data_IF_753750347708
#
_entry.id   IF_753750347708
#
_cell.length_a   1.000
_cell.length_b   1.000
_cell.length_c   1.000
_cell.angle_alpha   90.00
_cell.angle_beta   90.00
_cell.angle_gamma   90.00
#
_symmetry.space_group_name_H-M   'P 1'
#
loop_
_entity.id
_entity.type
_entity.pdbx_description
1 polymer ?
#
# COMPACT_ATOMS: atom_id res chain seq x y z
N UNK A 1 43.29 -31.18 -16.52
CA UNK A 1 41.99 -31.13 -16.13
C UNK A 1 42.28 -29.65 -15.05
N UNK A 2 42.64 -28.64 -15.22
CA UNK A 2 42.64 -27.13 -14.44
C UNK A 2 40.94 -26.77 -14.81
N UNK A 3 40.10 -26.91 -13.22
CA UNK A 3 39.31 -26.01 -12.69
C UNK A 3 40.01 -24.43 -12.81
N UNK A 4 39.10 -23.81 -13.69
CA UNK A 4 39.14 -22.18 -13.81
C UNK A 4 38.24 -21.79 -12.65
N UNK A 5 39.22 -21.34 -11.81
CA UNK A 5 38.37 -20.55 -10.59
C UNK A 5 37.07 -19.86 -11.33
N UNK A 6 35.83 -19.58 -10.39
CA UNK A 6 34.65 -18.70 -10.76
C UNK A 6 35.41 -17.44 -11.20
N UNK A 7 35.28 -16.94 -12.00
CA UNK A 7 35.68 -14.95 -12.04
C UNK A 7 35.02 -14.79 -11.24
N UNK A 8 35.39 -13.37 -10.03
CA UNK A 8 34.78 -13.08 -9.54
C UNK A 8 34.47 -11.82 -10.39
N UNK A 9 32.59 -11.50 -10.66
CA UNK A 9 32.51 -10.88 -11.31
C UNK A 9 32.52 -9.29 -10.84
N UNK A 10 33.71 -9.09 -10.55
CA UNK A 10 34.06 -7.69 -10.26
C UNK A 10 33.55 -6.26 -10.34
N UNK A 11 32.64 -6.36 -11.49
CA UNK A 11 31.45 -5.38 -11.93
C UNK A 11 30.04 -5.41 -11.07
N UNK A 12 29.87 -6.43 -9.90
CA UNK A 12 28.95 -6.59 -9.19
C UNK A 12 28.71 -5.48 -7.98
N UNK A 13 28.30 -4.57 -7.91
CA UNK A 13 27.99 -4.05 -6.29
C UNK A 13 27.20 -4.83 -5.17
N UNK A 14 28.03 -5.19 -3.86
CA UNK A 14 27.72 -6.15 -3.23
C UNK A 14 25.97 -5.73 -3.01
N UNK A 15 25.79 -6.80 -2.67
CA UNK A 15 23.59 -7.14 -2.23
C UNK A 15 23.82 -6.51 -1.37
N UNK A 16 24.18 -5.96 -0.12
CA UNK A 16 23.76 -4.93 0.97
C UNK A 16 23.58 -3.68 0.24
N UNK A 17 24.74 -2.97 -0.38
CA UNK A 17 25.22 -1.63 -1.17
C UNK A 17 23.68 -2.03 -2.26
N UNK A 18 23.75 -2.55 -2.75
CA UNK A 18 22.71 -2.73 -3.59
C UNK A 18 21.09 -2.51 -3.14
N UNK A 19 21.12 -3.08 -2.29
CA UNK A 19 19.67 -3.05 -1.61
C UNK A 19 19.67 -1.47 -0.71
N UNK A 20 20.67 -0.77 -0.35
CA UNK A 20 20.88 0.36 0.38
C UNK A 20 20.71 1.55 -0.92
N UNK A 21 21.03 0.90 -2.23
CA UNK A 21 20.77 1.98 -2.74
C UNK A 21 19.16 2.30 -3.59
N UNK A 22 18.68 1.38 -3.44
CA UNK A 22 17.21 0.93 -4.25
C UNK A 22 16.31 1.58 -2.91
N UNK A 23 16.76 1.38 -1.39
CA UNK A 23 16.12 2.01 -0.45
C UNK A 23 15.81 3.67 -0.88
N UNK A 24 17.50 3.90 -0.85
CA UNK A 24 17.76 4.93 -1.06
C UNK A 24 17.06 6.11 -2.24
N UNK A 25 16.57 5.24 -3.29
CA UNK A 25 15.88 5.78 -4.39
C UNK A 25 14.76 6.18 -4.29
N UNK A 26 13.83 4.97 -3.28
CA UNK A 26 13.04 4.84 -2.83
C UNK A 26 11.99 6.03 -2.29
N UNK A 27 13.20 6.08 -1.18
CA UNK A 27 13.21 7.86 -0.48
C UNK A 27 12.91 8.92 -1.12
N UNK A 28 13.87 9.17 -1.93
CA UNK A 28 13.86 10.51 -3.30
C UNK A 28 12.41 11.34 -3.11
N UNK A 29 10.95 10.12 -3.66
CA UNK A 29 10.24 10.97 -3.88
C UNK A 29 9.58 11.83 -2.80
N UNK A 30 9.52 11.02 -1.29
CA UNK A 30 9.25 11.36 -0.10
C UNK A 30 9.67 12.82 0.06
N UNK A 31 11.18 12.43 -0.12
CA UNK A 31 12.32 13.99 0.62
C UNK A 31 11.85 15.17 -0.84
N UNK A 32 11.79 14.45 -1.75
CA UNK A 32 11.35 15.65 -3.02
C UNK A 32 9.82 16.23 -2.08
N UNK A 33 9.10 15.88 -2.27
CA UNK A 33 8.04 16.74 -1.43
C UNK A 33 7.72 17.18 -0.48
N UNK A 34 8.56 16.67 0.61
CA UNK A 34 8.60 17.39 1.91
C UNK A 34 9.66 18.25 1.43
N UNK A 35 10.43 18.41 0.69
CA UNK A 35 11.16 20.02 0.93
C UNK A 35 10.79 20.81 0.05
N UNK A 36 9.56 20.60 -1.03
CA UNK A 36 8.62 21.57 -2.21
C UNK A 36 8.20 22.26 -0.98
N UNK A 37 7.10 21.57 0.49
CA UNK A 37 6.38 21.89 1.05
C UNK A 37 7.05 22.84 2.18
N UNK A 38 8.59 22.97 2.19
CA UNK A 38 9.19 23.41 3.30
C UNK A 38 9.01 22.98 4.64
N UNK A 39 8.92 21.07 4.73
CA UNK A 39 9.01 20.37 6.17
C UNK A 39 10.20 20.40 6.41
N UNK A 40 10.56 20.54 7.61
CA UNK A 40 11.83 20.61 8.69
C UNK A 40 12.59 19.14 8.26
N UNK A 41 13.46 18.78 8.44
CA UNK A 41 14.07 17.41 8.04
C UNK A 41 14.00 16.28 9.83
N UNK A 42 13.68 17.24 10.59
CA UNK A 42 13.72 16.13 12.00
C UNK A 42 12.09 15.52 11.61
N UNK A 43 11.42 16.71 11.15
CA UNK A 43 9.53 16.12 10.54
C UNK A 43 9.59 15.15 9.39
N UNK A 44 10.12 14.91 8.73
CA UNK A 44 10.82 13.81 7.48
C UNK A 44 11.42 13.08 8.35
N UNK A 45 12.08 12.57 9.44
CA UNK A 45 12.87 11.69 10.29
C UNK A 45 11.72 10.99 10.97
N UNK A 46 11.12 11.92 11.38
CA UNK A 46 9.94 11.49 12.70
C UNK A 46 9.31 10.53 11.62
N UNK A 47 8.30 10.84 10.39
CA UNK A 47 7.67 10.43 9.16
C UNK A 47 7.83 9.13 9.12
N UNK A 48 9.28 9.33 8.82
CA UNK A 48 9.90 8.11 8.16
C UNK A 48 10.25 7.16 9.26
N UNK A 49 10.20 7.49 10.49
CA UNK A 49 10.77 6.27 11.80
C UNK A 49 8.90 5.73 11.73
N UNK A 50 7.94 6.25 12.07
CA UNK A 50 7.16 6.22 12.11
C UNK A 50 6.36 4.33 11.06
N UNK A 51 6.47 4.99 9.64
CA UNK A 51 6.38 3.95 8.90
C UNK A 51 7.29 2.59 8.74
N UNK A 52 8.31 3.05 9.05
CA UNK A 52 8.78 2.08 9.27
C UNK A 52 8.56 1.58 10.74
N UNK A 53 8.25 2.29 12.33
CA UNK A 53 7.21 0.87 13.24
C UNK A 53 6.27 0.33 12.52
N UNK A 54 5.60 1.12 11.52
CA UNK A 54 4.08 0.82 11.51
C UNK A 54 4.59 -0.92 10.56
N UNK A 55 5.13 -0.58 9.54
CA UNK A 55 5.84 -1.82 8.90
C UNK A 55 6.48 -3.08 9.98
N UNK A 56 7.40 -2.44 10.69
CA UNK A 56 8.00 -3.28 11.54
C UNK A 56 6.98 -4.34 12.49
N UNK A 57 5.61 -3.22 12.96
CA UNK A 57 4.63 -3.81 13.76
C UNK A 57 4.18 -4.97 12.70
N UNK A 58 3.54 -4.50 11.87
CA UNK A 58 2.81 -5.62 10.69
C UNK A 58 3.62 -7.02 10.78
N UNK A 59 4.85 -6.88 10.45
CA UNK A 59 5.71 -8.39 10.12
C UNK A 59 6.13 -8.94 11.79
N UNK A 60 6.01 -8.30 12.74
CA UNK A 60 6.78 -8.40 14.07
C UNK A 60 5.85 -8.44 15.39
N UNK A 61 5.20 -9.72 15.94
CA UNK A 61 4.10 -9.09 17.21
C UNK A 61 5.24 -8.68 18.59
N UNK A 62 6.66 -9.04 18.63
CA UNK A 62 7.20 -8.17 19.79
C UNK A 62 8.20 -7.64 19.77
N UNK A 63 8.38 -6.42 20.89
CA UNK A 63 8.91 -5.28 20.92
C UNK A 63 10.71 -5.46 20.86
N UNK A 64 10.97 -6.89 20.97
CA UNK A 64 12.34 -7.05 21.58
C UNK A 64 12.76 -7.34 19.47
N UNK A 65 12.10 -8.08 19.05
CA UNK A 65 12.28 -8.02 17.38
C UNK A 65 12.25 -6.92 16.44
N UNK A 66 11.24 -5.86 16.77
CA UNK A 66 11.33 -4.50 16.40
C UNK A 66 12.41 -3.65 16.96
N UNK A 67 12.89 -3.90 18.12
CA UNK A 67 14.11 -2.75 18.67
C UNK A 67 15.41 -3.83 18.06
N UNK A 68 15.71 -4.63 17.54
CA UNK A 68 16.68 -5.26 16.95
C UNK A 68 16.81 -4.27 15.28
N UNK A 69 15.54 -4.67 14.42
CA UNK A 69 15.70 -3.74 13.25
C UNK A 69 16.05 -2.41 13.47
N UNK A 70 15.09 -1.48 14.67
CA UNK A 70 15.43 -0.38 14.43
C UNK A 70 16.94 -0.07 14.77
N UNK A 71 17.54 -0.88 15.45
CA UNK A 71 18.84 -0.66 16.46
C UNK A 71 18.97 -0.26 17.68
N UNK A 72 17.60 -0.41 18.24
CA UNK A 72 17.50 0.93 19.23
C UNK A 72 16.70 -0.02 20.67
N UNK A 73 17.41 0.54 21.89
CA UNK A 73 16.97 -0.18 23.07
C UNK A 73 15.28 -0.57 22.75
N UNK A 74 14.98 -1.30 23.43
CA UNK A 74 13.44 -1.54 23.90
C UNK A 74 12.70 -0.69 24.19
N UNK A 75 13.48 0.31 25.73
CA UNK A 75 12.78 1.12 26.16
C UNK A 75 12.42 2.28 25.08
N UNK A 76 13.39 2.85 24.39
CA UNK A 76 13.23 3.41 22.90
C UNK A 76 11.85 3.18 22.57
N UNK A 77 11.75 1.95 22.39
CA UNK A 77 10.89 1.17 21.08
C UNK A 77 9.37 1.31 21.39
N UNK A 78 9.44 1.12 23.32
CA UNK A 78 8.25 1.11 23.93
C UNK A 78 7.75 2.76 23.95
N UNK A 79 8.52 3.77 24.14
CA UNK A 79 8.34 5.24 23.98
C UNK A 79 8.25 5.83 22.49
N UNK A 80 8.48 5.38 21.37
CA UNK A 80 7.86 5.34 20.25
C UNK A 80 6.20 4.89 19.95
N UNK A 81 6.23 3.30 20.19
CA UNK A 81 4.83 2.75 20.04
C UNK A 81 3.43 3.65 21.32
N UNK A 82 3.97 4.07 22.29
CA UNK A 82 3.05 4.95 23.30
C UNK A 82 2.92 6.14 22.14
N UNK A 83 4.13 7.03 21.47
CA UNK A 83 3.45 8.35 20.91
C UNK A 83 2.62 7.58 19.47
N UNK A 84 3.02 6.97 18.90
CA UNK A 84 2.14 6.26 18.18
C UNK A 84 0.83 6.00 18.39
N UNK A 85 0.47 5.30 19.56
CA UNK A 85 -0.55 4.53 20.06
C UNK A 85 -1.47 6.03 20.40
N UNK A 86 -0.86 7.12 21.18
CA UNK A 86 -1.67 8.23 21.61
C UNK A 86 -2.35 9.44 20.40
N UNK A 87 -1.84 8.54 19.17
CA UNK A 87 -2.69 9.63 17.85
C UNK A 87 -1.62 11.08 17.50
N UNK A 88 -0.30 10.80 18.15
CA UNK A 88 0.16 12.67 18.39
C UNK A 88 1.05 12.86 17.05
N UNK A 89 0.33 12.29 15.59
CA UNK A 89 0.99 12.35 14.26
C UNK A 89 0.00 13.12 13.59
N UNK A 90 -0.74 12.46 13.33
CA UNK A 90 -2.13 12.69 11.93
C UNK A 90 -3.76 13.02 13.46
N UNK A 91 -4.06 13.86 13.68
CA UNK A 91 -5.44 14.32 14.37
C UNK A 91 -6.34 12.69 14.18
N UNK A 92 -6.57 11.69 15.36
CA UNK A 92 -7.49 10.70 15.15
C UNK A 92 -9.01 10.43 15.03
N UNK A 93 -9.23 10.69 13.45
CA UNK A 93 -10.47 11.34 12.77
C UNK A 93 -10.65 9.80 12.60
N UNK A 94 -12.07 9.21 12.77
CA UNK A 94 -12.86 8.12 12.60
C UNK A 94 -12.60 7.62 11.46
N UNK A 95 -12.06 7.90 10.62
CA UNK A 95 -11.09 7.89 9.20
C UNK A 95 -10.69 6.39 9.71
N UNK A 96 -9.43 6.49 10.61
CA UNK A 96 -8.67 5.43 11.40
C UNK A 96 -9.28 4.40 11.40
N UNK A 97 -10.70 4.17 11.83
CA UNK A 97 -11.13 2.89 12.35
C UNK A 97 -11.56 2.43 10.71
N UNK A 98 -12.63 2.73 10.17
CA UNK A 98 -12.87 2.29 8.71
C UNK A 98 -11.47 2.06 7.97
N UNK A 99 -10.33 2.33 8.23
CA UNK A 99 -9.21 2.06 7.45
C UNK A 99 -8.77 0.08 8.29
N UNK A 100 -8.87 0.44 9.67
CA UNK A 100 -8.77 -0.73 10.24
C UNK A 100 -9.55 -2.15 10.28
N UNK A 101 -11.07 -1.68 9.77
CA UNK A 101 -11.70 -2.77 9.52
C UNK A 101 -11.11 -3.36 7.90
N UNK A 102 -11.12 -2.53 6.90
CA UNK A 102 -10.41 -2.54 5.81
C UNK A 102 -8.95 -3.85 5.91
N UNK A 103 -8.09 -3.20 6.73
CA UNK A 103 -7.02 -4.18 7.01
C UNK A 103 -7.14 -5.34 8.18
N UNK A 104 -7.85 -5.62 8.53
CA UNK A 104 -8.78 -6.93 9.57
C UNK A 104 -9.19 -7.85 8.08
N UNK A 105 -10.31 -7.31 7.25
CA UNK A 105 -11.41 -7.95 6.22
C UNK A 105 -10.10 -8.47 4.93
N UNK A 106 -9.10 -7.78 4.79
CA UNK A 106 -7.93 -8.37 3.96
C UNK A 106 -6.95 -9.50 4.35
N UNK A 107 -7.39 -9.47 5.70
CA UNK A 107 -6.00 -10.57 6.28
C UNK A 107 -7.65 -11.98 6.51
N UNK A 108 -8.91 -11.97 6.57
CA UNK A 108 -10.13 -12.85 6.20
C UNK A 108 -11.69 -12.16 6.27
N UNK A 109 -12.40 -12.64 5.60
CA UNK A 109 -13.74 -12.08 5.84
C UNK A 109 -13.91 -12.82 7.49
N UNK A 110 -14.76 -11.38 7.99
CA UNK A 110 -14.98 -11.47 9.73
C UNK A 110 -16.82 -11.07 9.69
N UNK A 111 -17.05 -11.82 10.78
CA UNK A 111 -18.42 -10.85 11.20
C UNK A 111 -18.38 -9.65 11.82
N UNK A 112 -19.45 -9.19 11.96
CA UNK A 112 -19.06 -7.56 12.94
C UNK A 112 -18.48 -8.12 14.18
N UNK A 113 -18.94 -8.81 15.14
CA UNK A 113 -18.51 -9.68 16.66
C UNK A 113 -17.30 -9.45 16.99
N UNK A 114 -16.50 -10.17 15.83
CA UNK A 114 -15.37 -10.81 15.50
C UNK A 114 -14.03 -9.44 15.11
N UNK A 115 -14.78 -8.12 14.53
CA UNK A 115 -14.34 -6.92 14.27
C UNK A 115 -14.81 -6.07 15.32
N UNK A 116 -15.13 -5.94 15.80
CA UNK A 116 -15.41 -4.88 17.73
C UNK A 116 -14.56 -5.91 18.57
N UNK A 117 -14.46 -7.07 18.45
CA UNK A 117 -13.66 -7.44 19.39
C UNK A 117 -12.18 -7.28 19.20
N UNK A 118 -11.79 -7.25 17.91
CA UNK A 118 -9.98 -6.73 17.79
C UNK A 118 -10.03 -5.08 17.66
N UNK A 119 -10.90 -4.42 17.50
CA UNK A 119 -10.86 -3.26 17.03
C UNK A 119 -10.89 -2.55 18.45
N UNK A 120 -10.04 -1.51 18.54
CA UNK A 120 -9.99 -0.41 19.90
C UNK A 120 -11.38 -0.32 20.75
N UNK A 121 -11.47 -1.01 21.82
CA UNK A 121 -13.15 -0.40 22.33
C UNK A 121 -12.90 1.17 22.93
N UNK A 122 -13.51 1.84 22.18
CA UNK A 122 -14.54 3.24 22.16
C UNK A 122 -15.65 3.32 23.41
N UNK A 123 -15.52 3.77 24.69
CA UNK A 123 -16.58 3.49 25.54
C UNK A 123 -17.59 3.94 25.39
N UNK A 124 -17.62 4.99 24.32
CA UNK A 124 -19.46 5.81 24.19
C UNK A 124 -20.33 5.03 23.00
N UNK A 125 -19.99 4.69 22.24
CA UNK A 125 -20.89 4.04 21.00
C UNK A 125 -20.12 3.03 20.05
N UNK A 126 -20.77 2.14 19.59
CA UNK A 126 -21.03 0.62 18.86
C UNK A 126 -20.06 1.26 17.59
N UNK A 127 -18.81 2.13 17.59
CA UNK A 127 -18.15 2.34 16.67
C UNK A 127 -17.94 1.52 15.14
N UNK A 128 -17.70 0.29 16.16
CA UNK A 128 -17.32 -0.86 14.84
C UNK A 128 -18.22 -0.92 14.09
N UNK A 129 -19.67 -0.92 14.59
CA UNK A 129 -20.96 -0.75 13.72
C UNK A 129 -20.81 0.25 12.73
N UNK A 130 -20.97 1.03 12.76
CA UNK A 130 -20.83 3.06 12.36
C UNK A 130 -19.53 2.44 11.46
N UNK A 131 -18.39 2.28 11.54
CA UNK A 131 -17.78 1.70 10.85
C UNK A 131 -17.92 1.14 10.09
N UNK A 132 -18.41 -0.15 9.51
CA UNK A 132 -18.96 -0.99 8.52
C UNK A 132 -19.85 -0.44 7.92
N UNK A 133 -21.15 -0.26 8.52
CA UNK A 133 -22.12 1.00 7.75
C UNK A 133 -21.72 1.39 6.71
N UNK A 134 -20.77 2.66 7.07
CA UNK A 134 -20.17 3.69 6.31
C UNK A 134 -19.70 2.50 5.06
N UNK A 135 -18.84 1.39 5.33
CA UNK A 135 -17.82 1.01 4.43
C UNK A 135 -19.10 0.02 3.53
N UNK A 136 -20.06 -0.48 3.89
CA UNK A 136 -21.23 -1.22 3.17
C UNK A 136 -21.84 0.16 2.69
N UNK A 137 -22.05 1.27 2.75
CA UNK A 137 -22.92 2.14 1.97
C UNK A 137 -21.55 2.89 1.18
N UNK A 138 -20.38 2.69 1.04
CA UNK A 138 -19.64 3.37 0.30
C UNK A 138 -19.24 2.32 -0.34
N UNK A 139 -19.78 0.93 -0.66
CA UNK A 139 -19.38 -0.20 -1.92
C UNK A 139 -17.73 -0.46 -1.61
N UNK A 140 -17.32 -0.36 -0.01
CA UNK A 140 -15.85 -0.71 -0.13
C UNK A 140 -15.60 -1.82 0.44
N UNK A 141 -16.91 -2.95 1.22
CA UNK A 141 -17.05 -4.13 1.86
C UNK A 141 -18.77 -5.06 1.56
N UNK A 142 -18.39 -5.98 1.10
CA UNK A 142 -19.81 -6.78 0.60
C UNK A 142 -20.12 -7.57 2.05
N UNK A 143 -21.26 -7.90 2.07
CA UNK A 143 -21.93 -9.05 2.76
C UNK A 143 -21.68 -10.20 2.28
N UNK A 144 -21.29 -11.15 2.56
CA UNK A 144 -20.81 -12.50 1.55
C UNK A 144 -22.68 -13.52 2.26
N UNK A 145 -22.87 -13.81 1.73
CA UNK A 145 -23.89 -14.89 1.73
C UNK A 145 -23.99 -15.39 2.67
N UNK A 146 -24.76 -15.45 3.86
CA UNK A 146 -24.77 -16.38 4.52
C UNK A 146 -26.05 -17.60 4.99
N UNK A 147 -25.88 -18.40 5.03
CA UNK A 147 -26.83 -19.51 5.38
C UNK A 147 -27.89 -18.86 6.30
N UNK A 148 -29.36 -19.26 5.96
CA UNK A 148 -30.45 -18.86 7.29
C UNK A 148 -29.74 -18.90 8.49
N UNK A 149 -29.67 -17.86 9.61
CA UNK A 149 -29.67 -18.34 10.78
C UNK A 149 -27.58 -18.08 10.77
N UNK A 150 -27.32 -17.96 10.75
CA UNK A 150 -25.62 -17.59 10.31
C UNK A 150 -25.56 -16.16 10.19
N UNK A 151 -24.38 -15.61 11.25
CA UNK A 151 -24.28 -13.76 11.07
C UNK A 151 -23.54 -13.88 9.66
N UNK A 152 -23.94 -12.51 9.50
CA UNK A 152 -23.07 -12.34 7.96
C UNK A 152 -21.92 -11.94 8.22
N UNK A 153 -21.17 -12.36 7.28
CA UNK A 153 -19.37 -11.91 7.04
C UNK A 153 -19.12 -11.03 6.42
N UNK A 154 -18.52 -9.95 6.77
CA UNK A 154 -17.69 -9.05 5.61
C UNK A 154 -16.99 -9.43 4.93
N UNK A 155 -16.64 -8.89 3.50
CA UNK A 155 -15.77 -9.13 2.58
C UNK A 155 -14.91 -7.77 2.06
N UNK A 156 -13.95 -7.47 1.61
CA UNK A 156 -13.62 -6.21 0.71
C UNK A 156 -14.15 -6.86 -0.64
N UNK A 157 -14.60 -5.38 -0.92
CA UNK A 157 -14.72 -5.57 -2.41
C UNK A 157 -13.48 -5.32 -3.19
N UNK A 158 -12.95 -5.94 -4.15
CA UNK A 158 -11.69 -5.97 -4.93
C UNK A 158 -11.85 -5.19 -5.86
N UNK A 159 -12.96 -4.10 -6.13
CA UNK A 159 -13.13 -3.54 -7.06
C UNK A 159 -11.89 -2.33 -7.46
N UNK A 160 -12.11 -1.48 -8.57
CA UNK A 160 -11.49 -0.47 -8.72
C UNK A 160 -11.66 0.56 -8.36
N UNK A 161 -11.20 0.84 -7.28
CA UNK A 161 -11.12 2.31 -6.74
C UNK A 161 -10.70 3.07 -7.75
N UNK A 162 -11.59 4.03 -8.90
CA UNK A 162 -11.63 5.35 -8.86
C UNK A 162 -10.68 6.33 -8.12
N UNK A 163 -9.06 6.40 -8.47
CA UNK A 163 -8.36 6.96 -7.33
C UNK A 163 -9.07 8.51 -7.09
N UNK A 164 -9.51 9.17 -8.16
CA UNK A 164 -10.11 10.10 -8.57
C UNK A 164 -11.46 10.64 -7.73
N UNK A 165 -11.93 10.12 -6.17
CA UNK A 165 -13.04 10.94 -5.63
C UNK A 165 -12.86 12.57 -5.62
N UNK A 166 -13.55 13.15 -5.98
CA UNK A 166 -13.98 14.68 -5.64
C UNK A 166 -14.06 14.83 -4.50
N UNK A 167 -14.84 13.90 -3.46
CA UNK A 167 -15.34 13.60 -1.81
C UNK A 167 -14.39 13.09 -0.92
N UNK A 168 -12.93 14.17 -0.31
CA UNK A 168 -12.76 14.00 0.80
C UNK A 168 -11.11 13.55 0.61
N UNK A 169 -10.49 14.63 1.29
CA UNK A 169 -9.13 14.17 0.82
C UNK A 169 -8.23 12.90 1.72
N UNK A 170 -9.26 12.48 2.42
CA UNK A 170 -9.06 11.09 3.16
C UNK A 170 -9.05 10.35 2.37
N UNK A 171 -9.77 9.75 1.20
CA UNK A 171 -10.13 9.18 0.16
C UNK A 171 -9.19 8.98 -0.97
N UNK A 172 -8.20 10.34 -0.91
CA UNK A 172 -7.37 10.91 -1.90
C UNK A 172 -6.01 10.06 -1.00
N UNK A 173 -5.47 10.71 0.16
CA UNK A 173 -4.63 9.53 0.70
C UNK A 173 -5.04 8.09 1.05
N UNK A 174 -6.13 7.62 0.86
CA UNK A 174 -6.22 5.78 0.92
C UNK A 174 -5.67 5.17 -0.23
N UNK A 175 -6.14 6.41 -1.89
CA UNK A 175 -5.60 5.72 -2.94
C UNK A 175 -4.31 6.46 -3.05
N UNK A 176 -3.47 6.95 -2.78
CA UNK A 176 -2.10 7.53 -2.78
C UNK A 176 -1.36 5.80 -1.92
N UNK A 177 -2.09 5.91 -0.75
CA UNK A 177 -1.32 4.19 -0.25
C UNK A 177 -1.52 3.14 -1.10
N UNK A 178 -2.29 3.04 -1.70
CA UNK A 178 -2.69 1.87 -2.27
C UNK A 178 -1.89 1.71 -3.85
N UNK A 179 -1.55 3.22 -4.33
CA UNK A 179 -0.85 2.87 -5.46
C UNK A 179 0.20 3.27 -5.07
N UNK A 180 1.06 3.48 -3.89
CA UNK A 180 2.60 3.15 -3.13
C UNK A 180 2.59 2.06 -2.73
N UNK A 181 1.82 1.14 -2.55
CA UNK A 181 1.56 -0.40 -2.12
C UNK A 181 2.33 -1.08 -3.76
N UNK A 182 1.56 -1.45 -4.67
CA UNK A 182 1.67 -1.52 -5.89
C UNK A 182 2.74 -1.04 -6.80
N UNK A 183 3.49 0.16 -6.40
CA UNK A 183 4.51 0.45 -6.76
C UNK A 183 6.19 0.20 -5.99
N UNK A 184 5.94 -0.37 -4.72
CA UNK A 184 6.63 -0.65 -3.70
C UNK A 184 6.81 -2.58 -4.16
N UNK A 185 6.11 -3.04 -4.53
CA UNK A 185 5.66 -4.28 -4.92
C UNK A 185 6.15 -4.84 -6.22
N UNK A 186 6.24 -3.65 -7.17
CA UNK A 186 6.89 -3.49 -8.60
C UNK A 186 8.50 -3.60 -8.20
N UNK A 187 8.64 -2.39 -7.38
CA UNK A 187 10.28 -2.41 -7.08
C UNK A 187 11.00 -3.52 -6.33
N UNK A 188 10.20 -4.60 -5.42
CA UNK A 188 10.54 -5.31 -5.08
C UNK A 188 10.57 -6.35 -5.67
N UNK A 189 9.84 -6.22 -6.43
CA UNK A 189 10.24 -7.94 -7.54
C UNK A 189 11.18 -7.68 -8.83
N UNK A 190 11.27 -6.26 -9.14
CA UNK A 190 11.90 -6.34 -10.06
C UNK A 190 13.15 -5.95 -10.08
N UNK A 191 13.96 -5.35 -8.60
CA UNK A 191 15.29 -4.79 -8.15
C UNK A 191 15.43 -5.94 -7.06
N UNK A 192 14.81 -6.42 -6.26
CA UNK A 192 15.30 -7.16 -4.56
C UNK A 192 14.38 -8.58 -5.17
N UNK A 193 14.18 -9.19 -6.28
CA UNK A 193 13.93 -10.72 -6.34
C UNK A 193 14.34 -11.57 -7.36
N UNK A 194 14.25 -13.15 -7.14
CA UNK A 194 15.20 -13.70 -8.01
C UNK A 194 14.43 -13.84 -9.28
N UNK A 195 13.25 -12.73 -9.89
CA UNK A 195 12.15 -12.87 -11.06
C UNK A 195 11.95 -11.51 -11.43
N UNK A 196 13.07 -10.84 -11.88
CA UNK A 196 12.35 -9.36 -12.18
C UNK A 196 11.78 -9.31 -13.35
N UNK A 197 11.52 -10.31 -13.75
CA UNK A 197 10.86 -9.97 -15.88
C UNK A 197 9.27 -10.38 -15.45
N UNK A 198 8.73 -10.85 -14.06
CA UNK A 198 7.30 -10.94 -13.65
C UNK A 198 6.84 -9.57 -13.41
N UNK A 199 7.64 -8.57 -13.01
CA UNK A 199 7.41 -7.46 -12.89
C UNK A 199 7.47 -6.26 -14.36
N UNK A 200 6.77 -6.15 -14.76
CA UNK A 200 6.38 -5.07 -15.81
C UNK A 200 6.21 -3.69 -15.40
N UNK A 201 7.49 -3.09 -14.83
CA UNK A 201 7.44 -1.49 -14.85
C UNK A 201 8.13 -1.03 -16.31
N UNK A 202 7.69 -0.23 -16.94
CA UNK A 202 8.09 0.21 -18.26
C UNK A 202 7.84 1.95 -18.10
N UNK A 203 9.01 2.64 -18.31
CA UNK A 203 8.83 3.58 -18.57
C UNK A 203 9.20 4.27 -20.39
N UNK A 204 8.44 4.89 -21.15
CA UNK A 204 8.60 5.54 -21.99
C UNK A 204 8.02 6.87 -21.97
N UNK A 205 9.42 7.22 -22.65
CA UNK A 205 9.17 9.18 -23.22
C UNK A 205 9.23 9.26 -24.58
N UNK A 206 8.62 9.99 -24.97
CA UNK A 206 7.72 10.09 -26.11
C UNK A 206 7.71 11.98 -26.35
N UNK A 207 7.38 12.39 -27.18
CA UNK A 207 6.84 13.85 -27.69
C UNK A 207 5.72 13.80 -27.69
N UNK A 208 4.26 14.60 -27.71
CA UNK A 208 3.08 14.77 -28.15
C UNK A 208 2.84 16.00 -27.24
N UNK A 209 1.44 16.95 -27.90
CA UNK A 209 0.70 17.84 -27.78
C UNK A 209 -0.25 17.44 -27.00
N UNK A 210 -0.81 18.43 -25.54
CA UNK A 210 -1.58 18.41 -24.62
C UNK A 210 -2.79 17.46 -25.15
N UNK A 211 -3.27 17.96 -26.36
CA UNK A 211 -4.83 16.98 -27.14
C UNK A 211 -4.32 15.76 -26.78
N UNK A 212 -2.86 15.01 -28.25
CA UNK A 212 -2.81 14.14 -28.65
C UNK A 212 -2.60 12.98 -26.77
N UNK A 213 -1.91 13.67 -26.18
CA UNK A 213 -1.80 13.20 -24.57
C UNK A 213 -3.04 12.69 -24.02
N UNK A 214 -3.85 13.71 -23.61
CA UNK A 214 -5.46 13.58 -23.09
C UNK A 214 -6.05 12.60 -23.90
N UNK A 215 -5.94 12.27 -25.24
CA UNK A 215 -6.34 10.99 -26.18
C UNK A 215 -6.07 9.70 -25.99
N UNK A 216 -4.71 9.86 -26.12
CA UNK A 216 -3.88 8.53 -25.23
C UNK A 216 -4.13 8.28 -24.04
N UNK A 217 -4.50 8.77 -23.29
CA UNK A 217 -4.52 8.53 -21.93
C UNK A 217 -6.68 8.08 -21.78
N UNK A 218 -7.27 8.38 -22.51
CA UNK A 218 -8.61 8.04 -22.67
C UNK A 218 -8.87 6.44 -22.96
N UNK A 219 -7.67 6.46 -24.34
CA UNK A 219 -7.72 5.23 -24.85
C UNK A 219 -6.98 3.67 -24.21
N UNK A 220 -6.04 4.25 -23.59
CA UNK A 220 -5.57 3.42 -22.48
C UNK A 220 -6.19 3.21 -21.39
N UNK A 221 -7.32 3.80 -20.96
CA UNK A 221 -7.80 3.74 -19.34
C UNK A 221 -9.15 3.03 -19.76
N UNK A 222 -10.31 3.38 -21.23
CA UNK A 222 -10.37 2.25 -21.99
C UNK A 222 -10.19 1.28 -22.28
N UNK A 223 -9.07 0.68 -23.05
CA UNK A 223 -8.24 -0.50 -22.98
C UNK A 223 -7.86 -1.08 -22.40
N UNK A 224 -7.41 -0.76 -20.49
CA UNK A 224 -7.26 -1.42 -19.53
C UNK A 224 -8.40 -2.07 -19.07
N UNK A 225 -9.50 -0.96 -18.90
CA UNK A 225 -11.17 -1.28 -18.44
C UNK A 225 -11.62 -1.97 -19.14
N UNK A 226 -11.61 -2.86 -20.32
CA UNK A 226 -12.09 -3.44 -21.22
C UNK A 226 -11.27 -4.74 -21.02
N UNK A 227 -9.80 -4.96 -20.85
CA UNK A 227 -9.27 -5.81 -20.75
C UNK A 227 -9.36 -6.80 -19.07
N UNK A 228 -9.06 -5.83 -18.03
CA UNK A 228 -9.54 -6.19 -16.61
C UNK A 228 -10.70 -7.04 -16.85
N UNK A 229 -12.17 -6.49 -17.27
CA UNK A 229 -13.16 -6.82 -17.01
C UNK A 229 -13.26 -7.98 -18.02
N UNK A 230 -12.65 -8.79 -19.13
CA UNK A 230 -12.53 -9.83 -19.88
C UNK A 230 -11.84 -10.72 -18.77
N UNK A 231 -10.53 -10.26 -17.97
CA UNK A 231 -10.13 -11.11 -17.44
C UNK A 231 -10.65 -11.49 -15.67
N UNK A 232 -11.62 -10.78 -15.69
CA UNK A 232 -12.19 -11.10 -14.32
C UNK A 232 -13.40 -11.67 -14.57
N UNK A 233 -14.15 -11.78 -15.39
CA UNK A 233 -15.10 -12.58 -16.23
C UNK A 233 -14.48 -14.11 -16.15
N UNK A 234 -12.98 -13.90 -16.54
CA UNK A 234 -12.60 -15.65 -16.72
C UNK A 234 -12.31 -16.09 -15.68
N UNK A 235 -11.59 -15.10 -14.67
CA UNK A 235 -11.39 -15.65 -13.99
C UNK A 235 -12.61 -16.52 -12.83
N UNK A 236 -13.92 -15.42 -12.95
CA UNK A 236 -14.69 -16.33 -11.83
C UNK A 236 -15.25 -17.35 -12.33
N UNK A 237 -14.88 -17.94 -13.76
CA UNK A 237 -15.13 -19.23 -14.34
C UNK A 237 -14.34 -19.82 -14.08
N UNK A 238 -13.20 -19.72 -12.87
CA UNK A 238 -11.88 -20.81 -13.08
C UNK A 238 -11.96 -21.07 -11.31
N UNK A 239 -11.68 -21.63 -10.60
CA UNK A 239 -11.77 -21.77 -9.25
C UNK A 239 -10.33 -21.16 -8.90
N UNK A 240 -9.21 -21.52 -9.56
CA UNK A 240 -7.86 -20.34 -8.97
C UNK A 240 -7.94 -18.97 -9.90
N UNK A 241 -7.46 -18.17 -8.79
CA UNK A 241 -7.81 -16.70 -9.70
C UNK A 241 -7.17 -15.66 -7.99
N UNK A 242 -5.72 -14.99 -8.99
CA UNK A 242 -4.86 -14.30 -8.17
C UNK A 242 -5.32 -12.78 -8.61
N UNK A 243 -5.31 -12.07 -7.19
CA UNK A 243 -5.70 -10.59 -7.73
C UNK A 243 -4.65 -10.00 -8.14
N UNK A 244 -4.44 -8.97 -9.22
CA UNK A 244 -3.43 -8.37 -9.82
C UNK A 244 -3.88 -6.35 -9.70
N UNK A 245 -2.77 -6.01 -9.62
CA UNK A 245 -3.00 -4.31 -9.78
C UNK A 245 -2.13 -4.08 -10.60
N UNK A 246 -2.97 -2.93 -11.65
CA UNK A 246 -2.52 -2.41 -12.70
C UNK A 246 -2.19 -0.89 -12.43
N UNK A 247 -1.08 -0.42 -12.47
CA UNK A 247 -0.56 1.36 -12.78
C UNK A 247 -0.44 1.77 -13.56
N UNK A 248 -1.12 2.55 -14.32
CA UNK A 248 -0.90 3.47 -15.61
C UNK A 248 -0.49 5.10 -15.00
N UNK A 249 0.01 5.95 -15.50
CA UNK A 249 0.27 7.46 -14.74
C UNK A 249 0.85 7.96 -16.48
N UNK A 250 0.61 9.11 -16.69
CA UNK A 250 1.14 10.26 -17.66
C UNK A 250 1.33 11.43 -16.83
N UNK A 251 2.62 11.82 -16.63
CA UNK A 251 3.12 13.02 -16.09
C UNK A 251 3.55 13.76 -17.15
N UNK A 252 3.00 15.00 -17.10
CA UNK A 252 4.16 16.08 -18.20
C UNK A 252 5.31 15.88 -17.42
N UNK A 253 6.05 16.67 -18.66
CA UNK A 253 7.60 16.61 -17.48
C UNK A 253 8.20 18.00 -18.03
N UNK A 254 7.90 19.16 -17.88
CA UNK A 254 8.83 20.09 -18.02
C UNK A 254 10.18 19.62 -18.86
N UNK A 255 10.64 20.49 -19.67
CA UNK A 255 11.65 20.07 -20.62
C UNK A 255 12.34 21.18 -20.00
N UNK A 256 13.22 21.39 -19.12
CA UNK A 256 14.31 22.13 -18.65
C UNK A 256 15.24 22.71 -20.22
#
# INVERSE_FOLDING_TARGET
MGRNAPEIDQERIPYPEYVLRVLYASFYPAVKMAVEHNYPLDTVKDMMTLALWQEAKRKHSTINLISLIFGKSTRTVKALSARFNKGGFFNQTETNLMRRVEDLLRQQPMTLEELAERLPHSNEFDSSRLAVDALVREGRIDELPSRPGRRAKYTIVARHHDLFSEDGWETRVDALYEHLEAVTETIRRRFLSDQPDEAAARTFSFKATPEDMAQFRNDLFEFIRSRTNEMEKKADESQASDVFAVYAGSTATEAE
#
